data_IF_529464793527
#
_entry.id   IF_529464793527
#
_cell.length_a   1.000
_cell.length_b   1.000
_cell.length_c   1.000
_cell.angle_alpha   90.00
_cell.angle_beta   90.00
_cell.angle_gamma   90.00
#
_symmetry.space_group_name_H-M   'P 1'
#
loop_
_entity.id
_entity.type
_entity.pdbx_description
1 polymer ?
#
# COMPACT_ATOMS: atom_id res chain seq x y z
N UNK A 1 21.66 -6.43 -21.84
CA UNK A 1 20.25 -6.02 -22.36
C UNK A 1 19.61 -4.86 -22.26
N UNK A 2 19.73 -3.65 -22.59
CA UNK A 2 19.15 -2.17 -22.12
C UNK A 2 17.25 -2.43 -22.18
N UNK A 3 17.03 -1.98 -21.24
CA UNK A 3 15.04 -2.30 -21.00
C UNK A 3 14.38 -1.17 -22.18
N UNK A 4 13.45 -1.04 -22.88
CA UNK A 4 13.05 0.04 -23.97
C UNK A 4 12.31 0.28 -22.93
N UNK A 5 11.94 1.82 -23.39
CA UNK A 5 10.85 2.99 -22.52
C UNK A 5 9.70 2.29 -22.52
N UNK A 6 9.01 2.88 -21.75
CA UNK A 6 7.60 2.49 -21.73
C UNK A 6 6.46 3.01 -22.76
N UNK A 7 6.98 4.20 -23.32
CA UNK A 7 6.14 4.29 -24.66
C UNK A 7 6.35 3.36 -25.96
N UNK A 8 7.83 2.82 -26.05
CA UNK A 8 8.28 2.02 -26.91
C UNK A 8 7.61 0.69 -26.61
N UNK A 9 7.31 0.15 -25.50
CA UNK A 9 6.55 -0.84 -25.63
C UNK A 9 5.11 -0.67 -25.95
N UNK A 10 4.37 0.35 -25.01
CA UNK A 10 3.05 0.16 -25.34
C UNK A 10 2.94 0.32 -26.69
N UNK A 11 3.85 1.29 -27.48
CA UNK A 11 3.95 1.25 -29.41
C UNK A 11 3.57 -0.15 -30.00
N UNK A 12 4.17 -1.33 -29.56
CA UNK A 12 4.43 -2.45 -30.20
C UNK A 12 3.45 -3.47 -29.03
N UNK A 13 3.16 -3.56 -28.03
CA UNK A 13 1.38 -4.09 -27.87
C UNK A 13 0.38 -3.53 -28.61
N UNK A 14 0.39 -2.52 -28.95
CA UNK A 14 -1.03 -1.56 -29.91
C UNK A 14 -1.16 -2.50 -30.94
N UNK A 15 0.08 -3.26 -31.77
CA UNK A 15 0.27 -3.90 -32.44
C UNK A 15 0.09 -5.75 -32.59
N UNK A 16 -0.05 -6.07 -31.60
CA UNK A 16 -0.33 -7.36 -31.31
C UNK A 16 -1.78 -7.43 -31.06
N UNK A 17 -2.06 -8.95 -31.62
CA UNK A 17 -3.26 -9.83 -30.99
C UNK A 17 -4.06 -9.93 -29.75
N UNK A 18 -5.19 -10.02 -29.57
CA UNK A 18 -5.39 -10.75 -28.20
C UNK A 18 -4.98 -11.80 -27.53
N UNK A 19 -4.46 -12.96 -28.26
CA UNK A 19 -4.24 -14.13 -27.68
C UNK A 19 -2.53 -13.98 -28.11
N UNK A 20 -2.23 -13.10 -28.32
CA UNK A 20 -0.38 -12.57 -27.71
C UNK A 20 -0.54 -12.04 -26.68
N UNK A 21 -1.49 -11.05 -26.10
CA UNK A 21 -1.16 -10.20 -25.28
C UNK A 21 -1.42 -11.06 -24.31
N UNK A 22 -2.50 -11.88 -24.20
CA UNK A 22 -2.59 -12.97 -22.97
C UNK A 22 -1.58 -13.56 -23.04
N UNK A 23 -1.41 -13.92 -23.29
CA UNK A 23 0.23 -14.80 -23.40
C UNK A 23 1.17 -14.61 -23.27
N UNK A 24 1.84 -13.27 -23.26
CA UNK A 24 2.46 -12.21 -22.62
C UNK A 24 2.13 -12.14 -21.31
N UNK A 25 0.69 -11.94 -21.03
CA UNK A 25 0.35 -11.54 -19.47
C UNK A 25 0.51 -12.74 -18.78
N UNK A 26 0.18 -13.88 -19.17
CA UNK A 26 0.63 -15.36 -18.56
C UNK A 26 1.82 -15.24 -18.17
N UNK A 27 2.80 -14.99 -19.00
CA UNK A 27 3.80 -15.42 -19.22
C UNK A 27 5.01 -14.17 -17.61
N UNK A 28 4.04 -12.82 -18.18
CA UNK A 28 4.73 -12.20 -16.71
C UNK A 28 4.21 -12.69 -15.58
N UNK A 29 3.13 -13.11 -15.10
CA UNK A 29 2.26 -13.84 -13.76
C UNK A 29 3.20 -14.65 -13.45
N UNK A 30 3.36 -15.58 -14.40
CA UNK A 30 4.08 -16.81 -13.97
C UNK A 30 5.57 -16.54 -13.72
N UNK A 31 6.54 -15.22 -14.00
CA UNK A 31 7.59 -14.63 -13.85
C UNK A 31 7.99 -14.31 -12.18
N UNK A 32 6.91 -13.49 -11.51
CA UNK A 32 6.86 -13.22 -10.41
C UNK A 32 5.60 -13.57 -9.70
N UNK A 33 5.95 -13.21 -7.91
CA UNK A 33 4.48 -14.01 -7.74
C UNK A 33 4.22 -12.02 -7.56
N UNK A 34 4.58 -10.62 -7.52
CA UNK A 34 4.38 -9.96 -7.31
C UNK A 34 3.51 -9.12 -8.50
N UNK A 35 3.70 -10.14 -9.58
CA UNK A 35 3.05 -9.79 -11.57
C UNK A 35 1.96 -10.81 -11.05
N UNK A 36 1.59 -11.67 -10.50
CA UNK A 36 0.30 -12.31 -10.46
C UNK A 36 -0.36 -11.86 -9.69
N UNK A 37 0.07 -11.04 -8.28
CA UNK A 37 -0.79 -10.60 -7.52
C UNK A 37 -1.21 -9.39 -7.86
N UNK A 38 -0.38 -8.55 -8.79
CA UNK A 38 -1.30 -6.94 -9.62
C UNK A 38 -1.88 -7.52 -10.77
N UNK A 39 -1.91 -8.71 -10.98
CA UNK A 39 -3.02 -8.96 -12.31
C UNK A 39 -4.19 -9.75 -11.75
N UNK A 40 -4.24 -10.71 -10.28
CA UNK A 40 -5.18 -10.48 -9.61
C UNK A 40 -5.94 -9.20 -8.85
N UNK A 41 -5.13 -8.32 -8.23
CA UNK A 41 -5.96 -7.17 -8.45
C UNK A 41 -6.88 -6.29 -9.30
N UNK A 42 -6.22 -6.12 -10.52
CA UNK A 42 -6.53 -5.95 -11.87
C UNK A 42 -7.93 -6.61 -12.65
N UNK A 43 -7.92 -7.62 -12.00
CA UNK A 43 -9.24 -8.45 -12.79
C UNK A 43 -9.89 -8.65 -11.86
N UNK A 44 -9.95 -8.71 -10.97
CA UNK A 44 -11.08 -9.69 -9.62
C UNK A 44 -10.93 -8.65 -8.38
N UNK A 45 -10.21 -7.14 -8.17
CA UNK A 45 -10.66 -6.91 -6.96
C UNK A 45 -10.60 -5.16 -7.36
N UNK A 46 -9.92 -4.86 -8.51
CA UNK A 46 -9.70 -2.88 -8.44
C UNK A 46 -12.33 -2.50 -9.27
N UNK A 47 -12.27 -3.69 -9.28
CA UNK A 47 -14.13 -3.31 -9.75
C UNK A 47 -14.82 -3.13 -8.65
N UNK A 48 -14.33 -3.28 -7.48
CA UNK A 48 -14.45 -3.24 -5.87
C UNK A 48 -13.34 -2.86 -4.59
N UNK A 49 -13.00 -1.40 -5.03
CA UNK A 49 -12.18 -0.67 -3.91
C UNK A 49 -11.83 -0.42 -2.42
N UNK A 50 -13.59 -0.74 -2.34
CA UNK A 50 -13.46 -0.44 -0.91
C UNK A 50 -13.38 -1.54 0.20
N UNK A 51 -13.72 -2.57 -0.67
CA UNK A 51 -13.62 -4.55 -0.24
C UNK A 51 -12.09 -4.58 -0.25
N UNK A 52 -11.18 -4.29 -1.32
CA UNK A 52 -10.39 -4.36 -1.48
C UNK A 52 -9.43 -3.72 -0.30
N UNK A 53 -9.79 -2.44 0.04
CA UNK A 53 -9.11 -1.51 1.10
C UNK A 53 -9.44 -2.28 2.24
N UNK A 54 -10.45 -2.73 2.86
CA UNK A 54 -10.79 -3.55 4.02
C UNK A 54 -10.63 -4.66 4.40
N UNK A 55 -9.76 -5.35 3.37
CA UNK A 55 -9.28 -6.59 2.98
C UNK A 55 -7.93 -6.48 3.29
N UNK A 56 -7.44 -5.36 3.31
CA UNK A 56 -5.99 -5.03 3.14
C UNK A 56 -5.90 -4.94 4.36
N UNK A 57 -6.88 -4.09 4.96
CA UNK A 57 -6.97 -3.21 6.57
C UNK A 57 -7.18 -4.66 7.83
N UNK A 58 -7.63 -5.57 7.05
CA UNK A 58 -8.11 -6.66 8.03
C UNK A 58 -6.88 -7.67 8.30
N UNK A 59 -5.64 -7.49 7.05
CA UNK A 59 -4.59 -8.07 6.97
C UNK A 59 -3.69 -7.54 7.97
N UNK A 60 -3.65 -6.30 8.08
CA UNK A 60 -2.70 -5.22 8.75
C UNK A 60 -3.14 -5.17 9.94
N UNK A 61 -4.23 -5.34 10.70
CA UNK A 61 -4.85 -5.84 11.79
C UNK A 61 -4.34 -7.15 12.53
N UNK A 62 -4.42 -8.04 11.43
CA UNK A 62 -3.96 -9.39 12.32
C UNK A 62 -2.78 -9.35 12.26
N UNK A 63 -1.20 -8.36 11.73
CA UNK A 63 -0.09 -8.51 12.06
C UNK A 63 0.16 -7.32 13.22
N UNK A 64 -0.82 -6.58 13.12
CA UNK A 64 -0.75 -5.88 14.39
C UNK A 64 -1.29 -6.83 15.66
N UNK A 65 -2.12 -7.63 15.59
CA UNK A 65 -2.51 -8.37 16.56
C UNK A 65 -1.10 -9.20 17.09
N UNK A 66 -0.76 -9.27 15.89
CA UNK A 66 0.45 -10.60 16.55
C UNK A 66 1.79 -9.61 17.02
N UNK A 67 2.32 -8.53 17.23
CA UNK A 67 3.56 -7.63 18.01
C UNK A 67 3.84 -8.34 18.68
N UNK A 68 4.82 -8.60 19.04
CA UNK A 68 6.03 -8.84 20.24
C UNK A 68 5.95 -7.44 20.81
N UNK A 69 5.60 -7.52 22.40
CA UNK A 69 5.68 -6.06 22.97
C UNK A 69 6.67 -6.42 23.93
N UNK A 70 7.75 -7.54 23.47
CA UNK A 70 8.95 -7.54 25.13
C UNK A 70 10.11 -7.10 24.17
N UNK A 71 10.27 -7.00 23.03
CA UNK A 71 11.80 -5.87 22.09
C UNK A 71 11.64 -5.27 20.93
N UNK A 72 12.05 -4.27 21.12
CA UNK A 72 12.43 -3.28 20.40
C UNK A 72 12.76 -3.79 19.07
N UNK A 73 13.22 -4.44 18.71
CA UNK A 73 14.35 -4.79 17.90
C UNK A 73 13.13 -5.80 16.76
N UNK A 74 12.72 -6.71 17.55
CA UNK A 74 11.32 -7.73 16.96
C UNK A 74 10.21 -6.74 16.49
N UNK A 75 10.07 -5.93 17.33
CA UNK A 75 9.17 -4.70 17.25
C UNK A 75 9.04 -4.41 15.91
N UNK A 76 10.50 -3.91 15.45
CA UNK A 76 10.70 -2.28 14.14
C UNK A 76 10.66 -3.65 13.28
N UNK A 77 11.07 -4.86 13.28
CA UNK A 77 11.11 -5.97 12.27
C UNK A 77 9.65 -5.99 11.84
N UNK A 78 9.13 -6.39 12.55
CA UNK A 78 7.50 -6.62 11.97
C UNK A 78 6.65 -5.43 11.76
N UNK A 79 7.12 -4.27 11.90
CA UNK A 79 6.42 -2.74 11.85
C UNK A 79 6.69 -2.71 10.22
N UNK A 80 8.20 -2.75 9.97
CA UNK A 80 9.09 -3.11 8.76
C UNK A 80 7.85 -4.01 7.64
N UNK A 81 7.52 -5.43 8.32
CA UNK A 81 6.83 -6.27 7.37
C UNK A 81 5.43 -5.70 7.23
N UNK A 82 4.98 -4.67 7.75
CA UNK A 82 3.30 -4.35 7.93
C UNK A 82 3.60 -2.88 7.30
N UNK A 83 4.63 -2.40 6.76
CA UNK A 83 4.60 -1.17 6.03
C UNK A 83 5.27 -2.00 4.77
N UNK A 84 6.15 -2.99 4.77
CA UNK A 84 5.74 -3.24 3.11
C UNK A 84 4.91 -4.04 2.42
N UNK A 85 3.57 -4.45 3.09
CA UNK A 85 2.60 -5.26 2.92
C UNK A 85 2.04 -3.97 2.78
N UNK A 86 1.56 -3.13 3.21
CA UNK A 86 1.05 -1.62 3.03
C UNK A 86 1.40 -1.05 2.12
N UNK A 87 2.53 -1.17 1.31
CA UNK A 87 3.26 0.04 0.48
C UNK A 87 3.20 -1.22 -1.00
N UNK A 88 2.48 -2.35 -0.79
CA UNK A 88 2.87 -3.53 -2.00
C UNK A 88 1.44 -3.30 -2.38
N UNK A 89 -0.02 -2.99 -1.72
CA UNK A 89 -1.14 -2.76 -1.53
C UNK A 89 -1.17 -1.66 -2.61
N UNK A 90 -1.04 -0.55 -1.96
CA UNK A 90 -0.87 0.65 -2.71
C UNK A 90 -0.56 0.82 -3.68
N UNK A 91 0.83 0.20 -4.36
CA UNK A 91 1.11 -0.17 -5.79
C UNK A 91 0.58 -0.72 -6.69
N UNK A 92 -0.81 -1.66 -5.86
CA UNK A 92 -1.12 -2.29 -6.90
C UNK A 92 -2.51 -1.69 -7.40
N UNK A 93 -2.69 -1.09 -6.06
CA UNK A 93 -4.32 0.11 -6.06
C UNK A 93 -3.49 1.17 -7.20
N UNK A 94 -2.78 2.13 -6.76
CA UNK A 94 -2.54 2.93 -7.66
C UNK A 94 -3.64 3.80 -7.64
N UNK A 95 -4.87 4.39 -6.25
CA UNK A 95 -5.50 5.27 -6.10
C UNK A 95 -5.21 5.58 -4.90
N UNK A 96 -5.42 7.26 -4.89
CA UNK A 96 -4.76 8.33 -4.37
C UNK A 96 -5.99 7.96 -2.81
N UNK A 97 -6.89 7.53 -2.69
CA UNK A 97 -7.64 7.74 -1.51
C UNK A 97 -7.55 6.22 -0.76
N UNK A 98 -6.94 4.78 -1.59
CA UNK A 98 -6.43 3.62 -1.15
C UNK A 98 -5.16 3.83 -0.29
N UNK A 99 -3.91 4.42 -0.93
CA UNK A 99 -3.19 4.91 0.09
C UNK A 99 -2.78 5.97 1.13
N UNK A 100 -4.19 7.08 1.26
CA UNK A 100 -4.73 7.87 2.07
C UNK A 100 -4.95 6.82 3.35
N UNK A 101 -6.03 5.93 2.96
CA UNK A 101 -7.04 5.05 3.88
C UNK A 101 -5.83 4.07 4.66
N UNK A 102 -4.93 3.29 4.01
CA UNK A 102 -3.97 2.32 4.52
C UNK A 102 -2.80 3.09 5.39
N UNK A 103 -2.41 4.19 5.48
CA UNK A 103 -1.34 5.25 5.88
C UNK A 103 -2.55 5.18 7.15
N UNK A 104 -3.41 5.91 7.19
CA UNK A 104 -4.02 6.38 8.38
C UNK A 104 -4.42 5.50 9.28
N UNK A 105 -4.84 4.38 8.72
CA UNK A 105 -4.95 2.87 9.20
C UNK A 105 -3.71 2.30 10.18
N UNK A 106 -2.71 2.10 9.54
CA UNK A 106 -1.50 1.86 10.17
C UNK A 106 -0.96 3.40 11.30
N UNK A 107 -1.12 3.89 11.19
CA UNK A 107 -0.97 5.29 12.03
C UNK A 107 -1.66 5.17 13.56
N UNK A 108 -3.44 5.08 13.13
CA UNK A 108 -3.91 4.34 14.06
C UNK A 108 -3.80 3.36 14.72
N UNK A 109 -3.51 1.96 14.39
CA UNK A 109 -2.99 1.10 15.08
C UNK A 109 -1.77 1.15 15.96
N UNK A 110 -0.36 2.10 15.29
CA UNK A 110 0.62 2.53 16.11
C UNK A 110 -0.03 3.19 17.18
N UNK A 111 -0.78 4.62 17.29
CA UNK A 111 -1.35 5.38 17.88
C UNK A 111 -1.70 4.15 18.70
N UNK A 112 -2.74 3.67 18.48
CA UNK A 112 -3.95 2.96 19.68
C UNK A 112 -2.90 1.52 20.88
N UNK A 113 -1.72 1.53 20.08
CA UNK A 113 -0.53 0.50 20.58
C UNK A 113 0.60 1.38 21.68
N UNK A 114 0.58 2.51 21.82
CA UNK A 114 1.27 3.40 22.23
C UNK A 114 2.72 3.82 21.70
N UNK A 115 2.98 3.08 20.48
CA UNK A 115 3.88 3.22 19.42
C UNK A 115 4.36 4.50 19.13
N UNK A 116 3.63 5.47 19.04
CA UNK A 116 3.99 7.32 18.35
C UNK A 116 4.94 7.42 19.74
N UNK A 117 4.62 7.05 20.90
CA UNK A 117 5.70 7.21 21.55
C UNK A 117 6.58 6.63 22.75
N UNK A 118 7.01 5.97 21.37
CA UNK A 118 8.23 4.74 21.92
C UNK A 118 9.05 5.66 22.20
N UNK A 119 10.23 4.80 23.17
CA UNK A 119 11.09 5.00 23.43
C UNK A 119 12.57 4.97 22.25
N UNK A 120 12.01 4.29 21.35
CA UNK A 120 13.10 4.16 20.21
C UNK A 120 12.77 5.20 19.23
N UNK A 121 13.30 5.67 18.76
CA UNK A 121 13.40 6.59 17.67
C UNK A 121 12.96 6.65 16.60
N UNK A 122 13.68 4.89 15.82
CA UNK A 122 13.42 4.86 14.78
C UNK A 122 11.56 3.95 14.87
N UNK A 123 11.39 3.47 15.71
CA UNK A 123 9.64 3.37 15.69
C UNK A 123 8.57 4.85 15.93
N UNK A 124 9.04 5.38 16.33
CA UNK A 124 8.45 6.83 16.13
C UNK A 124 8.29 7.13 14.89
N UNK A 125 9.74 7.09 13.68
CA UNK A 125 10.14 7.67 13.01
C UNK A 125 9.12 7.00 11.77
N UNK A 126 8.99 5.56 12.08
CA UNK A 126 7.78 5.02 11.17
C UNK A 126 6.29 5.66 10.88
N UNK A 127 5.73 6.05 12.38
CA UNK A 127 4.77 6.56 12.77
C UNK A 127 4.59 8.10 12.37
N UNK A 128 5.52 8.83 12.37
CA UNK A 128 5.91 10.09 11.55
C UNK A 128 5.89 10.56 10.29
N UNK A 129 6.97 9.06 9.48
CA UNK A 129 6.89 9.43 8.14
C UNK A 129 5.41 8.70 7.27
N UNK A 130 4.70 8.05 8.19
CA UNK A 130 3.45 7.24 7.16
C UNK A 130 2.71 8.63 7.83
N UNK A 131 2.87 9.29 8.72
CA UNK A 131 1.54 10.61 9.23
C UNK A 131 1.98 11.57 7.99
N UNK A 132 3.01 11.68 7.59
CA UNK A 132 3.88 12.68 6.95
C UNK A 132 3.20 12.48 5.31
N UNK A 133 3.89 10.93 5.01
CA UNK A 133 3.22 10.84 3.65
C UNK A 133 1.67 10.62 3.30
N UNK A 134 1.04 10.16 4.67
CA UNK A 134 -0.54 10.69 4.08
C UNK A 134 -1.04 12.02 3.99
N UNK A 135 -0.95 13.06 5.12
CA UNK A 135 -0.94 14.49 5.02
C UNK A 135 -0.48 14.90 3.59
N UNK A 136 0.98 14.37 3.00
CA UNK A 136 1.11 15.08 1.78
C UNK A 136 0.34 14.86 0.47
N UNK A 137 -0.10 13.06 0.88
CA UNK A 137 -1.62 12.43 -0.26
C UNK A 137 -2.84 13.53 -0.20
N UNK A 138 -2.95 13.42 1.13
CA UNK A 138 -4.47 14.36 1.47
C UNK A 138 -4.40 15.61 0.21
N UNK A 139 -3.29 16.43 0.60
CA UNK A 139 -3.16 17.99 -0.43
C UNK A 139 -2.99 17.70 -1.95
N UNK A 140 -3.02 16.55 -2.30
CA UNK A 140 -3.67 16.13 -3.57
C UNK A 140 -5.00 15.81 -4.42
N UNK A 141 -5.71 15.52 -3.08
CA UNK A 141 -7.05 15.25 -3.36
C UNK A 141 -7.96 15.79 -3.52
N UNK A 142 -9.49 15.74 -3.75
CA UNK A 142 -10.70 16.66 -3.68
C UNK A 142 -11.10 17.39 -2.63
N UNK A 143 -11.05 18.43 -2.33
CA UNK A 143 -11.44 19.50 -1.40
C UNK A 143 -12.21 18.56 -0.58
N UNK A 144 -13.59 18.22 -1.40
CA UNK A 144 -14.38 17.53 -0.24
C UNK A 144 -14.20 16.20 1.08
N UNK A 145 -12.83 15.76 0.11
CA UNK A 145 -12.09 14.55 0.25
C UNK A 145 -10.69 15.18 1.83
N UNK A 146 -10.54 16.21 1.53
CA UNK A 146 -9.17 16.70 2.25
C UNK A 146 -10.14 16.81 3.64
N UNK A 147 -10.48 17.41 3.95
CA UNK A 147 -11.31 17.78 5.34
C UNK A 147 -11.78 16.49 5.85
N UNK A 148 -13.12 15.69 5.48
CA UNK A 148 -12.40 14.40 6.11
C UNK A 148 -11.38 13.94 6.69
N UNK A 149 -10.60 13.73 5.62
CA UNK A 149 -8.94 12.77 6.03
C UNK A 149 -7.99 13.64 6.90
N UNK A 150 -7.97 15.47 6.90
CA UNK A 150 -7.65 15.84 7.60
C UNK A 150 -7.59 16.28 8.94
N UNK A 151 -8.80 16.03 9.32
CA UNK A 151 -10.13 15.42 10.29
C UNK A 151 -9.10 14.50 11.50
N UNK A 152 -9.50 13.44 10.40
CA UNK A 152 -9.05 11.87 10.82
C UNK A 152 -7.16 12.28 10.98
N UNK A 153 -6.30 12.77 10.20
CA UNK A 153 -4.56 13.09 10.98
C UNK A 153 -4.12 13.53 11.65
N UNK A 154 -5.51 14.59 12.57
CA UNK A 154 -5.38 15.91 13.19
C UNK A 154 -5.66 14.96 14.59
N UNK A 155 -6.26 13.48 15.03
CA UNK A 155 -6.34 12.98 15.98
C UNK A 155 -5.45 11.44 16.15
N UNK A 156 -4.06 12.08 15.27
CA UNK A 156 -3.18 10.87 15.62
C UNK A 156 -1.90 12.06 15.95
#
# INVERSE_FOLDING_TARGET
>A
MKAATLKTIKDELGMLGAEELQQMLLRLARFKVENKELLTYLLFESSDEAQYVQEVMQEMDVLFGELNTGSGYIIKKQLRKIIRLMLKHIRYSGETETEVRLRLHFCKNMYAKGLHQSRSTQIRNMFESQRTYAGNTIQKMHEDLQYEYVRELDRL
#
